data_IF_034897677547
#
_entry.id   IF_034897677547
#
_cell.length_a   1.000
_cell.length_b   1.000
_cell.length_c   1.000
_cell.angle_alpha   90.00
_cell.angle_beta   90.00
_cell.angle_gamma   90.00
#
_symmetry.space_group_name_H-M   'P 1'
#
loop_
_entity.id
_entity.type
_entity.pdbx_description
1 polymer ?
#
# COMPACT_ATOMS: atom_id res chain seq x y z
N UNK A 1 -4.08 -7.48 -26.34
CA UNK A 1 -3.33 -7.55 -26.46
C UNK A 1 -1.83 -8.77 -25.83
N UNK A 2 -1.01 -9.39 -26.63
CA UNK A 2 -0.72 -10.16 -25.74
C UNK A 2 0.59 -9.75 -24.56
N UNK A 3 0.24 -9.90 -23.24
CA UNK A 3 1.30 -9.78 -22.23
C UNK A 3 3.12 -9.05 -22.73
N UNK A 4 3.51 -9.99 -23.24
CA UNK A 4 5.08 -9.88 -23.75
C UNK A 4 5.30 -8.55 -24.89
N UNK A 5 3.77 -8.45 -25.44
CA UNK A 5 3.85 -7.27 -26.81
C UNK A 5 3.41 -5.76 -25.04
N UNK A 6 2.78 -6.65 -24.25
CA UNK A 6 2.32 -5.41 -23.64
C UNK A 6 3.81 -4.67 -22.45
N UNK A 7 4.35 -5.45 -22.23
CA UNK A 7 5.26 -5.45 -21.12
C UNK A 7 6.73 -4.46 -22.49
N UNK A 8 6.93 -5.02 -23.71
CA UNK A 8 8.23 -4.32 -24.77
C UNK A 8 6.93 -2.87 -24.80
N UNK A 9 5.97 -3.23 -25.02
CA UNK A 9 5.49 -1.39 -25.41
C UNK A 9 5.49 -0.60 -24.41
N UNK A 10 5.13 -1.05 -22.94
CA UNK A 10 5.67 0.06 -21.84
C UNK A 10 6.97 0.12 -21.68
N UNK A 11 7.90 -0.61 -21.63
CA UNK A 11 8.99 -0.81 -21.41
C UNK A 11 9.66 0.35 -22.45
N UNK A 12 9.37 0.05 -23.87
CA UNK A 12 10.21 1.15 -24.29
C UNK A 12 9.47 2.73 -24.48
N UNK A 13 7.94 2.85 -23.79
CA UNK A 13 7.87 3.99 -23.64
C UNK A 13 8.42 4.83 -22.15
N UNK A 14 8.94 3.79 -21.84
CA UNK A 14 9.11 4.34 -20.23
C UNK A 14 10.83 5.36 -20.03
N UNK A 15 11.67 3.99 -21.21
CA UNK A 15 13.06 4.59 -21.73
C UNK A 15 12.61 6.17 -22.70
N UNK A 16 11.78 5.68 -23.74
CA UNK A 16 11.49 7.43 -24.03
C UNK A 16 11.30 8.37 -23.21
N UNK A 17 10.52 8.36 -22.18
CA UNK A 17 10.29 9.70 -21.36
C UNK A 17 10.92 9.93 -20.33
N UNK A 18 12.05 9.16 -19.91
CA UNK A 18 12.70 8.83 -19.01
C UNK A 18 14.38 9.51 -19.53
N UNK A 19 14.95 8.93 -20.85
CA UNK A 19 15.88 9.84 -21.26
C UNK A 19 15.61 10.83 -21.36
N UNK A 20 14.53 11.42 -22.11
CA UNK A 20 14.12 13.05 -22.25
C UNK A 20 14.10 13.94 -20.70
N UNK A 21 14.20 12.75 -19.65
CA UNK A 21 14.79 13.41 -18.28
C UNK A 21 16.16 13.59 -18.04
N UNK A 22 16.61 12.91 -18.45
CA UNK A 22 18.26 12.51 -18.40
C UNK A 22 18.65 11.35 -17.94
N UNK A 23 17.75 10.63 -17.69
CA UNK A 23 18.14 9.22 -17.44
C UNK A 23 18.85 8.44 -18.75
N UNK A 24 19.49 7.33 -18.29
CA UNK A 24 20.27 6.90 -19.81
C UNK A 24 19.39 5.32 -20.23
N UNK A 25 18.82 5.27 -21.73
CA UNK A 25 18.66 3.99 -21.70
C UNK A 25 18.79 2.96 -21.14
N UNK A 26 20.17 2.61 -20.83
CA UNK A 26 20.55 1.56 -20.54
C UNK A 26 20.30 1.51 -18.93
N UNK A 27 20.27 2.41 -17.81
CA UNK A 27 19.75 2.42 -16.78
C UNK A 27 18.53 2.08 -16.49
N UNK A 28 17.93 2.21 -17.16
CA UNK A 28 15.83 2.26 -17.61
C UNK A 28 16.05 0.40 -17.65
N UNK A 29 16.94 0.48 -18.91
CA UNK A 29 16.28 -1.12 -18.50
C UNK A 29 17.01 -2.09 -18.02
N UNK A 30 18.39 -1.90 -17.70
CA UNK A 30 18.33 -1.94 -16.62
C UNK A 30 18.00 -2.54 -15.15
N UNK A 31 16.86 -1.19 -14.88
CA UNK A 31 15.84 -1.13 -13.41
C UNK A 31 15.06 -2.34 -13.70
N UNK A 32 14.29 -1.98 -15.12
CA UNK A 32 13.16 -2.65 -15.20
C UNK A 32 13.26 -4.53 -15.06
N UNK A 33 14.53 -4.66 -15.59
CA UNK A 33 15.22 -6.25 -15.52
C UNK A 33 15.76 -6.76 -14.33
N UNK A 34 16.40 -6.07 -13.69
CA UNK A 34 16.14 -5.98 -12.09
C UNK A 34 15.04 -5.69 -10.68
N UNK A 35 13.95 -5.27 -11.39
CA UNK A 35 12.97 -5.13 -11.04
C UNK A 35 12.07 -6.66 -11.01
N UNK A 36 12.05 -7.24 -12.63
CA UNK A 36 11.72 -8.40 -12.98
C UNK A 36 12.42 -9.66 -12.20
N UNK A 37 13.41 -9.33 -11.89
CA UNK A 37 14.36 -10.57 -11.33
C UNK A 37 14.09 -10.71 -9.94
N UNK A 38 13.99 -9.57 -9.43
CA UNK A 38 13.86 -9.71 -8.00
C UNK A 38 12.71 -9.86 -7.64
N UNK A 39 10.95 -9.93 -8.02
CA UNK A 39 10.67 -10.19 -8.12
C UNK A 39 10.09 -11.90 -8.53
N UNK A 40 10.79 -12.04 -9.49
CA UNK A 40 11.12 -13.73 -9.49
C UNK A 40 11.75 -14.49 -8.89
N UNK A 41 12.82 -13.59 -8.46
CA UNK A 41 13.74 -14.50 -7.64
C UNK A 41 13.14 -14.78 -6.19
N UNK A 42 12.43 -13.86 -5.36
CA UNK A 42 11.23 -13.72 -4.63
C UNK A 42 10.50 -14.28 -4.25
N UNK A 43 9.94 -15.82 -4.65
CA UNK A 43 9.06 -16.46 -4.68
C UNK A 43 8.83 -17.69 -4.37
N UNK A 44 8.09 -18.89 -3.86
CA UNK A 44 8.00 -20.58 -3.57
C UNK A 44 8.96 -20.35 -2.37
N UNK A 45 9.73 -21.14 -2.24
CA UNK A 45 10.73 -21.16 -1.02
C UNK A 45 11.70 -20.00 -0.32
N UNK A 46 12.29 -19.45 -1.42
CA UNK A 46 12.55 -17.44 -1.58
C UNK A 46 11.79 -16.98 -0.71
N UNK A 47 10.12 -16.90 -1.06
CA UNK A 47 9.76 -15.78 -0.38
C UNK A 47 9.03 -15.95 1.05
N UNK A 48 10.30 -15.61 2.21
CA UNK A 48 10.55 -15.31 2.94
C UNK A 48 10.00 -13.82 3.82
N UNK A 49 8.86 -13.97 3.69
CA UNK A 49 8.17 -12.17 4.52
C UNK A 49 8.75 -12.38 6.06
N UNK A 50 8.81 -11.09 6.49
CA UNK A 50 9.22 -10.81 8.20
C UNK A 50 7.81 -10.85 8.71
N UNK A 51 7.65 -11.50 9.42
CA UNK A 51 6.44 -11.44 10.28
C UNK A 51 6.48 -11.21 11.61
N UNK A 52 5.63 -10.01 12.24
CA UNK A 52 6.05 -9.37 13.70
C UNK A 52 4.64 -9.19 14.40
N UNK A 53 4.21 -9.62 15.41
CA UNK A 53 2.71 -9.17 16.36
C UNK A 53 3.16 -8.31 17.01
N UNK A 54 1.98 -7.84 17.48
CA UNK A 54 2.14 -6.74 17.88
C UNK A 54 0.39 -6.65 18.55
N UNK A 55 0.98 -7.10 20.24
CA UNK A 55 -0.38 -6.79 20.91
C UNK A 55 -0.62 -5.45 21.46
N UNK A 56 -2.29 -5.00 21.37
CA UNK A 56 -3.17 -4.15 21.19
C UNK A 56 -4.18 -4.09 22.41
N UNK A 57 -4.49 -4.78 23.02
CA UNK A 57 -5.28 -5.46 24.64
C UNK A 57 -4.76 -6.99 24.40
N UNK A 58 -5.37 -7.64 25.01
CA UNK A 58 -5.96 -8.91 25.52
C UNK A 58 -6.35 -9.65 24.49
N UNK A 59 -7.55 -8.96 23.57
CA UNK A 59 -8.17 -9.95 22.83
C UNK A 59 -7.58 -8.95 21.05
N UNK A 60 -7.11 -8.20 20.91
CA UNK A 60 -6.48 -7.71 19.73
C UNK A 60 -5.24 -7.86 19.91
N UNK A 61 -4.99 -8.59 18.56
CA UNK A 61 -3.50 -8.29 18.23
C UNK A 61 -3.38 -8.00 16.48
N UNK A 62 -2.23 -7.15 16.41
CA UNK A 62 -1.73 -7.07 14.69
C UNK A 62 -0.84 -7.44 14.22
N UNK A 63 -0.80 -8.49 13.18
CA UNK A 63 0.39 -9.22 12.46
C UNK A 63 0.59 -8.06 11.70
N UNK A 64 2.09 -8.15 11.68
CA UNK A 64 2.35 -7.33 10.18
C UNK A 64 3.55 -7.84 9.46
N UNK A 65 3.01 -7.85 7.96
CA UNK A 65 3.60 -9.35 7.37
C UNK A 65 4.42 -8.14 6.18
N UNK A 66 5.62 -8.35 6.17
CA UNK A 66 6.47 -7.36 5.36
C UNK A 66 7.45 -8.01 4.18
N UNK A 67 6.88 -8.19 2.93
CA UNK A 67 6.99 -9.11 2.23
C UNK A 67 8.56 -8.96 1.60
N UNK A 68 9.33 -9.40 0.82
CA UNK A 68 10.74 -9.28 0.07
C UNK A 68 10.66 -8.19 -0.73
N UNK A 69 9.55 -7.95 -1.58
CA UNK A 69 8.60 -6.69 -2.52
C UNK A 69 7.12 -6.87 -2.43
N UNK A 70 6.99 -5.43 -2.60
CA UNK A 70 5.69 -4.72 -2.67
C UNK A 70 5.24 -4.24 -1.00
N UNK A 71 4.08 -4.00 -0.92
CA UNK A 71 3.57 -3.17 0.39
C UNK A 71 4.04 -4.05 1.44
N UNK A 72 3.75 -3.84 2.99
CA UNK A 72 3.47 -4.87 4.07
C UNK A 72 1.87 -5.36 3.96
N UNK A 73 1.39 -5.73 4.41
CA UNK A 73 0.28 -6.73 4.94
C UNK A 73 0.06 -6.57 6.46
N UNK A 74 -1.44 -6.01 6.81
CA UNK A 74 -1.50 -6.17 8.24
C UNK A 74 -2.71 -7.20 8.34
N UNK A 75 -2.62 -7.34 9.29
CA UNK A 75 -3.70 -8.29 10.10
C UNK A 75 -4.20 -8.09 10.95
N UNK A 76 -5.07 -7.20 11.61
CA UNK A 76 -5.88 -6.98 12.94
C UNK A 76 -7.17 -7.90 12.75
N UNK A 77 -6.50 -8.61 13.97
CA UNK A 77 -7.53 -9.92 14.70
C UNK A 77 -7.72 -9.46 15.88
N UNK A 78 -8.90 -9.42 16.37
CA UNK A 78 -10.15 -9.30 17.53
C UNK A 78 -10.99 -10.00 17.84
N UNK A 79 -10.87 -10.82 18.69
CA UNK A 79 -11.98 -11.86 19.11
C UNK A 79 -11.52 -13.02 17.90
N UNK A 80 -12.85 -13.64 17.09
CA UNK A 80 -12.64 -14.39 16.29
C UNK A 80 -12.67 -13.31 14.73
N UNK A 81 -12.45 -12.44 14.92
CA UNK A 81 -12.40 -11.24 13.53
C UNK A 81 -11.33 -10.71 13.03
N UNK A 82 -11.47 -10.92 11.46
CA UNK A 82 -10.16 -10.40 11.02
C UNK A 82 -10.34 -9.30 10.03
N UNK A 83 -9.54 -8.38 10.34
CA UNK A 83 -9.50 -7.14 9.21
C UNK A 83 -8.39 -6.75 8.37
N UNK A 84 -7.80 -7.29 7.17
CA UNK A 84 -7.04 -7.17 6.78
C UNK A 84 -6.23 -5.36 6.03
N UNK A 85 -5.10 -4.83 6.64
CA UNK A 85 -4.71 -3.72 5.89
C UNK A 85 -3.64 -3.52 4.93
N UNK A 86 -3.96 -3.28 3.64
CA UNK A 86 -3.22 -3.77 1.97
C UNK A 86 -2.97 -4.90 1.84
N UNK A 87 -2.30 -5.33 0.92
CA UNK A 87 -2.28 -6.31 0.72
C UNK A 87 -1.64 -7.30 -0.33
N UNK A 88 -0.24 -6.70 -0.74
CA UNK A 88 1.11 -6.72 -1.29
C UNK A 88 0.54 -6.75 -2.96
N UNK A 89 1.76 -7.57 -3.45
CA UNK A 89 1.86 -7.91 -4.72
C UNK A 89 1.14 -9.36 -5.27
N UNK A 90 -0.24 -9.27 -6.10
CA UNK A 90 -0.81 -10.03 -7.06
C UNK A 90 0.25 -11.61 -7.16
N UNK A 91 1.48 -11.11 -7.90
CA UNK A 91 2.71 -12.54 -8.19
C UNK A 91 2.84 -13.19 -6.91
N UNK A 92 3.01 -12.66 -5.92
CA UNK A 92 2.69 -13.61 -4.43
C UNK A 92 1.82 -13.74 -3.77
N UNK A 93 0.65 -14.34 -4.45
CA UNK A 93 -1.12 -14.86 -4.28
C UNK A 93 -0.72 -15.90 -3.12
N UNK A 94 -0.17 -17.19 -4.23
CA UNK A 94 -0.08 -18.42 -3.27
C UNK A 94 0.84 -18.44 -2.16
N UNK A 95 1.86 -17.98 -2.12
CA UNK A 95 2.46 -17.75 -0.80
C UNK A 95 2.12 -16.97 -0.05
N UNK A 96 1.35 -15.34 -0.13
CA UNK A 96 0.63 -15.21 0.75
C UNK A 96 -0.41 -15.58 1.26
N UNK A 97 -0.86 -16.22 0.48
CA UNK A 97 -1.96 -17.30 0.96
C UNK A 97 -1.44 -18.49 2.33
N UNK A 98 -0.82 -18.90 1.87
CA UNK A 98 0.17 -19.99 2.85
C UNK A 98 0.49 -19.39 4.12
N UNK A 99 1.10 -17.88 3.84
CA UNK A 99 1.17 -17.33 4.89
C UNK A 99 0.07 -16.72 6.01
N UNK A 100 -1.56 -16.71 5.04
CA UNK A 100 -2.29 -16.33 5.63
C UNK A 100 -3.04 -17.87 6.32
N UNK A 101 -3.10 -18.59 6.09
CA UNK A 101 -3.74 -20.12 6.22
C UNK A 101 -2.67 -20.22 7.77
N UNK A 102 -1.38 -20.34 7.70
CA UNK A 102 -0.82 -20.54 9.08
C UNK A 102 -1.05 -19.57 10.07
N UNK A 103 -1.52 -18.14 9.75
CA UNK A 103 -1.79 -17.41 10.76
C UNK A 103 -3.39 -17.61 11.25
N UNK A 104 -4.12 -18.11 10.39
CA UNK A 104 -5.34 -18.07 10.05
C UNK A 104 -5.83 -19.00 10.05
N UNK A 105 -6.17 -20.83 10.84
CA UNK A 105 -6.63 -21.54 10.34
C UNK A 105 -7.77 -21.92 9.29
N UNK A 106 -8.62 -21.05 10.06
CA UNK A 106 -10.12 -21.03 9.47
C UNK A 106 -10.26 -20.13 8.27
N UNK A 107 -9.07 -19.57 7.58
CA UNK A 107 -9.39 -18.42 6.74
C UNK A 107 -10.38 -18.79 5.68
N UNK A 108 -10.42 -20.09 4.99
CA UNK A 108 -11.47 -20.54 4.24
C UNK A 108 -12.74 -20.59 4.42
N UNK A 109 -12.98 -20.24 5.61
CA UNK A 109 -14.34 -20.63 6.18
C UNK A 109 -14.96 -19.42 6.53
N UNK A 110 -14.02 -18.29 6.68
CA UNK A 110 -14.81 -16.82 6.72
C UNK A 110 -15.07 -16.25 5.70
N UNK A 111 -15.46 -14.90 5.86
CA UNK A 111 -15.50 -13.78 4.96
C UNK A 111 -14.35 -12.97 5.34
N UNK A 112 -13.16 -12.59 3.99
CA UNK A 112 -12.32 -11.71 4.13
C UNK A 112 -12.82 -10.84 3.78
N UNK A 113 -12.10 -9.50 4.74
CA UNK A 113 -12.48 -8.11 4.49
C UNK A 113 -10.95 -7.48 4.45
N UNK A 114 -10.95 -6.56 3.89
CA UNK A 114 -9.42 -5.83 3.78
C UNK A 114 -9.80 -4.42 3.77
N UNK A 115 -9.13 -3.01 4.61
CA UNK A 115 -9.20 -1.83 3.97
C UNK A 115 -7.88 -1.56 3.15
N UNK A 116 -8.17 -0.63 2.23
CA UNK A 116 -6.82 -0.24 1.37
C UNK A 116 -6.78 1.11 1.53
N UNK A 117 -5.10 1.48 1.49
CA UNK A 117 -4.86 2.90 2.13
C UNK A 117 -4.87 3.64 0.89
N UNK A 118 -4.32 3.17 -0.39
CA UNK A 118 -4.40 3.67 -1.41
C UNK A 118 -4.17 2.55 -2.52
N UNK A 119 -4.60 3.01 -4.14
CA UNK A 119 -4.81 2.20 -4.66
C UNK A 119 -3.57 2.25 -5.60
N UNK A 120 -2.40 2.26 -5.28
CA UNK A 120 -1.32 1.58 -6.22
C UNK A 120 -1.07 0.26 -5.67
N UNK A 121 -0.32 -0.72 -7.06
CA UNK A 121 -0.49 -1.92 -7.09
C UNK A 121 0.09 -2.62 -6.55
N UNK A 122 0.97 -2.31 -5.68
CA UNK A 122 1.63 -3.61 -4.79
C UNK A 122 0.68 -3.23 -3.56
N UNK A 123 -0.34 -2.39 -3.28
CA UNK A 123 -0.99 -2.59 -2.23
C UNK A 123 -2.12 -3.50 -2.56
N UNK A 124 -2.53 -3.19 -3.65
CA UNK A 124 -3.68 -3.67 -3.90
C UNK A 124 -3.97 -5.13 -5.09
N UNK A 125 -2.87 -6.08 -4.52
CA UNK A 125 -2.21 -7.22 -5.39
C UNK A 125 -3.35 -8.45 -5.40
N UNK A 126 -3.74 -8.90 -4.07
CA UNK A 126 -4.67 -9.83 -4.12
C UNK A 126 -6.21 -9.77 -3.31
N UNK A 127 -6.50 -7.82 -3.85
CA UNK A 127 -7.82 -7.80 -3.80
C UNK A 127 -8.98 -8.56 -4.32
N UNK A 128 -8.60 -9.38 -5.38
CA UNK A 128 -9.75 -10.41 -5.54
C UNK A 128 -10.09 -11.57 -4.71
N UNK A 129 -8.94 -11.89 -3.89
CA UNK A 129 -9.26 -13.11 -2.79
C UNK A 129 -10.52 -12.49 -1.75
N UNK A 130 -10.54 -10.95 -1.66
CA UNK A 130 -11.58 -10.39 -0.63
C UNK A 130 -12.60 -10.50 -0.94
N UNK A 131 -13.50 -10.51 0.12
CA UNK A 131 -14.84 -10.37 0.02
C UNK A 131 -15.48 -9.13 0.09
N UNK A 132 -14.71 -8.18 0.44
CA UNK A 132 -15.13 -6.55 1.20
C UNK A 132 -14.03 -6.11 0.69
N UNK A 133 -13.53 -5.28 -0.12
CA UNK A 133 -12.59 -4.09 0.06
C UNK A 133 -13.03 -2.31 0.71
N UNK A 134 -12.70 -2.48 1.49
CA UNK A 134 -13.13 -1.03 2.22
C UNK A 134 -12.03 -0.02 1.76
N UNK A 135 -12.21 1.51 1.15
CA UNK A 135 -11.46 2.15 0.81
C UNK A 135 -12.25 3.22 0.88
N UNK A 136 -11.43 4.62 0.81
CA UNK A 136 -11.96 5.95 0.61
C UNK A 136 -12.27 6.12 -0.48
N UNK A 137 -13.13 7.43 -0.47
CA UNK A 137 -14.03 7.39 -1.55
C UNK A 137 -13.27 7.89 -3.04
N UNK A 138 -12.61 8.29 -2.89
CA UNK A 138 -10.91 8.47 -3.85
C UNK A 138 -10.33 7.14 -3.99
N UNK A 139 -10.32 6.41 -3.53
CA UNK A 139 -9.36 5.01 -3.53
C UNK A 139 -10.21 4.71 -4.00
N UNK A 140 -11.14 4.52 -3.93
CA UNK A 140 -12.58 3.17 -4.33
C UNK A 140 -12.78 4.17 -6.06
N UNK A 141 -12.72 5.33 -6.17
CA UNK A 141 -13.20 5.58 -7.73
C UNK A 141 -12.24 5.01 -8.39
N UNK A 142 -10.90 5.29 -7.78
CA UNK A 142 -9.62 4.52 -8.94
C UNK A 142 -9.77 3.41 -9.15
N UNK A 143 -10.12 2.42 -8.14
CA UNK A 143 -10.36 1.00 -8.45
C UNK A 143 -11.51 0.82 -9.24
N UNK A 144 -12.55 1.52 -9.45
CA UNK A 144 -13.69 1.50 -10.15
C UNK A 144 -13.03 2.11 -11.37
N UNK A 145 -12.59 2.83 -12.08
CA UNK A 145 -11.41 3.11 -13.06
C UNK A 145 -11.00 1.47 -13.47
N UNK A 146 -10.05 1.14 -13.14
CA UNK A 146 -9.00 -0.09 -13.08
C UNK A 146 -10.39 -1.06 -13.53
N UNK A 147 -11.35 -1.21 -13.23
CA UNK A 147 -12.50 -2.27 -13.02
C UNK A 147 -13.43 -2.13 -14.69
N UNK A 148 -13.21 -1.16 -14.61
CA UNK A 148 -13.33 -0.76 -16.26
C UNK A 148 -12.37 -0.86 -17.30
N UNK A 149 -10.96 -1.11 -16.95
CA UNK A 149 -10.25 -1.15 -17.69
C UNK A 149 -9.74 0.37 -18.60
N UNK A 150 -10.40 1.03 -17.47
CA UNK A 150 -10.18 2.46 -17.48
C UNK A 150 -8.16 3.03 -16.62
N UNK A 151 -7.59 4.19 -16.69
CA UNK A 151 -6.66 4.27 -16.21
C UNK A 151 -7.13 4.54 -14.78
N UNK A 152 -6.71 3.74 -14.26
CA UNK A 152 -6.49 4.45 -12.57
C UNK A 152 -5.49 5.72 -12.64
N UNK A 153 -5.36 6.74 -11.42
CA UNK A 153 -5.02 7.59 -10.92
C UNK A 153 -3.29 7.69 -11.22
N UNK A 154 -2.91 6.82 -10.89
CA UNK A 154 -1.24 6.74 -11.19
C UNK A 154 -1.04 6.65 -12.60
N UNK A 155 -2.39 6.07 -13.68
CA UNK A 155 -1.99 6.06 -15.18
C UNK A 155 -2.32 7.18 -16.06
N UNK A 156 -3.20 7.76 -14.92
CA UNK A 156 -3.33 9.16 -15.75
C UNK A 156 -2.17 10.41 -16.22
N UNK A 157 -1.34 9.84 -14.85
CA UNK A 157 -0.10 10.44 -15.16
C UNK A 157 0.49 10.04 -16.19
N UNK A 158 1.33 10.64 -17.49
CA UNK A 158 2.08 10.19 -18.23
C UNK A 158 3.75 9.64 -18.04
N UNK A 159 4.02 9.88 -17.18
CA UNK A 159 5.17 10.15 -16.53
C UNK A 159 5.38 8.61 -15.18
N UNK A 160 4.22 7.97 -14.67
CA UNK A 160 4.17 7.11 -14.15
C UNK A 160 3.43 5.89 -15.23
N UNK A 161 2.55 6.24 -15.95
CA UNK A 161 1.79 5.24 -16.67
C UNK A 161 2.54 3.80 -16.66
N UNK A 162 3.97 4.16 -17.57
CA UNK A 162 4.70 3.09 -18.49
C UNK A 162 4.87 1.96 -17.02
N UNK A 163 5.53 2.55 -16.27
CA UNK A 163 5.87 1.73 -14.95
C UNK A 163 4.86 1.25 -14.32
N UNK A 164 3.49 1.93 -14.49
CA UNK A 164 2.72 0.88 -13.40
C UNK A 164 2.09 -0.12 -14.27
N UNK A 165 1.81 0.09 -15.54
CA UNK A 165 1.69 -0.78 -16.62
C UNK A 165 2.90 -2.22 -16.03
N UNK A 166 3.98 -1.96 -16.66
CA UNK A 166 4.83 -2.86 -16.39
C UNK A 166 4.69 -3.57 -15.10
N UNK A 167 4.55 -2.90 -14.19
CA UNK A 167 4.27 -3.08 -12.62
C UNK A 167 2.67 -4.85 -12.58
N UNK A 168 1.70 -4.27 -13.29
CA UNK A 168 0.53 -4.62 -13.55
C UNK A 168 0.99 -6.05 -14.15
N UNK A 169 1.54 -6.01 -15.63
CA UNK A 169 1.85 -7.12 -16.14
C UNK A 169 2.85 -8.10 -15.71
N UNK A 170 4.02 -7.56 -14.96
CA UNK A 170 4.85 -8.86 -14.20
C UNK A 170 4.67 -8.99 -12.87
N UNK A 171 3.47 -8.48 -12.65
CA UNK A 171 2.75 -8.71 -11.02
C UNK A 171 1.60 -9.40 -11.50
N UNK A 172 1.15 -9.80 -12.95
CA UNK A 172 -0.42 -10.42 -12.90
C UNK A 172 -1.50 -10.10 -12.45
N UNK A 173 -1.14 -8.67 -11.98
CA UNK A 173 -2.58 -7.54 -11.14
C UNK A 173 -3.50 -8.03 -12.02
N UNK A 174 -4.59 -8.39 -11.16
CA UNK A 174 -5.72 -8.29 -11.69
C UNK A 174 -6.67 -7.12 -10.84
N UNK A 175 -7.29 -6.28 -11.75
CA UNK A 175 -8.42 -5.15 -10.76
C UNK A 175 -9.38 -5.84 -10.05
N UNK A 176 -9.87 -5.30 -8.63
CA UNK A 176 -10.83 -6.10 -8.46
C UNK A 176 -12.30 -5.66 -8.85
N UNK A 177 -13.39 -6.54 -8.44
CA UNK A 177 -14.92 -6.39 -8.94
C UNK A 177 -15.53 -5.22 -8.69
N UNK A 178 -15.92 -4.28 -8.84
CA UNK A 178 -16.24 -2.55 -8.07
C UNK A 178 -17.34 -3.25 -7.50
N UNK A 179 -18.57 -4.25 -7.31
CA UNK A 179 -19.20 -4.90 -6.42
C UNK A 179 -18.82 -5.52 -4.85
N UNK A 180 -17.19 -5.48 -5.09
CA UNK A 180 -16.80 -5.66 -3.56
C UNK A 180 -16.16 -4.66 -2.71
N UNK A 181 -16.47 -3.59 -4.08
CA UNK A 181 -15.83 -2.04 -2.82
C UNK A 181 -16.88 -1.20 -1.81
N UNK A 182 -16.54 -1.41 -0.69
CA UNK A 182 -17.19 -0.80 -0.37
C UNK A 182 -16.42 1.13 0.35
N UNK A 183 -17.09 1.85 -0.11
CA UNK A 183 -16.95 3.67 0.57
C UNK A 183 -17.00 3.20 1.82
N UNK A 184 -16.09 3.60 2.09
CA UNK A 184 -15.62 4.43 3.81
C UNK A 184 -15.59 5.95 3.89
N UNK A 185 -15.88 6.54 4.61
CA UNK A 185 -15.93 7.90 5.12
C UNK A 185 -16.52 8.48 3.65
N UNK A 186 -16.55 10.11 4.22
CA UNK A 186 -17.08 11.17 3.44
C UNK A 186 -16.89 11.28 2.16
N UNK A 187 -17.71 11.52 1.22
CA UNK A 187 -17.35 12.19 -0.30
C UNK A 187 -16.96 13.68 -0.32
N UNK A 188 -16.21 13.64 -0.12
CA UNK A 188 -15.94 15.37 -0.36
C UNK A 188 -14.10 15.85 -1.00
N UNK A 189 -14.37 16.75 -1.38
CA UNK A 189 -13.03 17.21 -1.74
C UNK A 189 -12.24 17.89 -0.55
N UNK A 190 -11.14 17.32 -0.67
CA UNK A 190 -9.77 17.42 0.65
C UNK A 190 -8.86 18.50 0.64
N UNK A 191 -9.47 19.71 1.35
CA UNK A 191 -9.00 21.07 1.63
C UNK A 191 -7.89 21.02 2.46
N UNK A 192 -7.56 20.45 3.61
CA UNK A 192 -6.19 20.44 4.53
C UNK A 192 -5.28 19.63 3.89
N UNK A 193 -4.27 19.36 4.37
CA UNK A 193 -3.44 18.67 4.46
C UNK A 193 -3.85 17.08 4.35
N UNK A 194 -4.31 17.00 5.64
CA UNK A 194 -4.69 15.63 6.54
C UNK A 194 -6.11 16.21 6.57
N UNK A 195 -7.15 15.73 6.12
CA UNK A 195 -8.43 15.71 6.98
C UNK A 195 -9.39 14.53 7.20
N UNK A 196 -10.41 14.97 8.30
CA UNK A 196 -10.72 13.42 8.81
C UNK A 196 -11.74 13.16 7.74
N UNK A 197 -12.10 12.24 7.43
CA UNK A 197 -13.63 12.03 6.62
C UNK A 197 -14.57 11.22 7.02
N UNK A 198 -14.18 10.22 8.28
CA UNK A 198 -15.06 9.35 8.84
C UNK A 198 -14.20 8.55 10.34
N UNK A 199 -15.32 7.79 10.08
CA UNK A 199 -14.45 6.61 11.09
C UNK A 199 -14.78 4.89 10.62
N UNK A 200 -14.24 4.33 11.20
CA UNK A 200 -14.12 3.08 11.01
C UNK A 200 -13.60 1.94 12.83
N UNK A 201 -15.05 1.58 12.87
CA UNK A 201 -15.02 0.71 13.62
C UNK A 201 -14.46 -0.62 13.68
N UNK A 202 -13.65 -1.62 14.29
CA UNK A 202 -13.56 -3.34 14.12
C UNK A 202 -12.59 -3.24 15.49
N UNK A 203 -13.80 -4.65 16.08
CA UNK A 203 -13.40 -4.83 17.08
C UNK A 203 -13.21 -4.13 18.36
N UNK A 204 -12.30 -3.74 19.15
CA UNK A 204 -11.79 -3.22 20.52
C UNK A 204 -11.67 -1.55 19.99
N UNK A 205 -11.21 -1.72 18.39
CA UNK A 205 -10.22 -0.22 17.75
C UNK A 205 -11.32 0.24 17.29
N UNK A 206 -11.16 1.68 17.42
CA UNK A 206 -11.96 2.91 17.18
C UNK A 206 -11.07 3.76 16.20
N UNK A 207 -11.23 3.39 14.61
CA UNK A 207 -9.95 4.56 13.99
C UNK A 207 -10.66 5.52 13.34
N UNK A 208 -10.41 7.15 13.50
CA UNK A 208 -11.14 8.02 13.22
C UNK A 208 -10.04 7.57 11.52
N UNK A 209 -10.95 8.11 10.54
CA UNK A 209 -10.36 7.90 9.43
C UNK A 209 -10.34 9.00 8.82
N UNK A 210 -9.05 9.54 7.63
CA UNK A 210 -8.31 10.34 7.28
C UNK A 210 -7.84 10.49 5.88
N UNK A 211 -8.11 11.35 4.97
CA UNK A 211 -7.02 11.57 4.03
C UNK A 211 -6.23 12.15 3.37
N UNK A 212 -5.28 12.14 2.90
CA UNK A 212 -4.80 13.41 2.58
C UNK A 212 -4.82 13.92 1.21
N UNK A 213 -4.36 15.21 1.33
CA UNK A 213 -4.72 15.93 -0.06
C UNK A 213 -4.10 15.31 -1.46
N UNK A 214 -3.04 14.59 -1.29
CA UNK A 214 -2.96 13.81 -2.77
C UNK A 214 -1.57 13.61 -3.31
N UNK A 215 -0.36 14.10 -2.24
CA UNK A 215 0.90 13.52 -1.84
C UNK A 215 1.25 12.72 -2.56
N UNK A 216 1.50 11.71 -2.43
CA UNK A 216 1.58 10.33 -2.59
C UNK A 216 0.99 10.13 -3.92
N UNK A 217 -0.54 9.64 -3.12
CA UNK A 217 -1.76 9.56 -4.68
C UNK A 217 -3.13 9.97 -3.42
N UNK A 218 -4.07 10.69 -4.73
CA UNK A 218 -5.45 11.11 -4.36
C UNK A 218 -6.00 9.62 -4.12
N UNK A 219 -6.93 10.06 -2.82
CA UNK A 219 -7.61 9.39 -2.24
C UNK A 219 -6.85 8.42 -0.98
N UNK A 220 -5.72 8.28 -0.90
CA UNK A 220 -4.78 7.91 0.30
C UNK A 220 -4.46 8.42 1.69
N UNK A 221 -5.29 7.00 2.43
CA UNK A 221 -6.22 7.04 3.92
C UNK A 221 -5.34 7.26 4.79
N UNK A 222 -5.36 8.00 6.18
CA UNK A 222 -4.83 7.08 7.30
C UNK A 222 -5.82 6.90 8.00
N UNK A 223 -5.50 5.84 8.72
CA UNK A 223 -6.26 5.23 9.94
C UNK A 223 -5.96 5.64 10.94
N UNK A 224 -6.52 6.10 12.29
CA UNK A 224 -6.09 6.52 13.66
C UNK A 224 -6.79 6.16 14.75
N UNK A 225 -6.26 5.32 15.59
CA UNK A 225 -6.87 4.63 16.92
C UNK A 225 -6.08 5.50 18.30
N UNK A 226 -6.81 6.28 18.84
CA UNK A 226 -6.03 7.73 19.61
C UNK A 226 -5.71 6.60 20.99
N UNK A 227 -7.55 5.56 21.60
CA UNK A 227 -6.83 5.33 22.13
C UNK A 227 -6.04 3.78 22.84
N UNK A 228 -5.54 3.51 21.30
CA UNK A 228 -4.24 2.56 22.00
C UNK A 228 -3.10 3.15 21.17
N UNK A 229 -3.58 4.32 20.92
CA UNK A 229 -1.97 5.02 20.33
C UNK A 229 -1.52 4.36 18.64
N UNK A 230 -2.46 4.38 17.79
CA UNK A 230 -2.03 2.87 16.59
C UNK A 230 -2.32 3.93 15.35
N UNK A 231 -1.28 4.14 13.88
CA UNK A 231 -1.73 4.80 13.12
C UNK A 231 -2.02 3.79 12.01
N UNK A 232 -2.15 3.61 11.27
CA UNK A 232 -1.82 2.87 9.91
C UNK A 232 -1.71 4.42 8.84
N UNK A 233 -0.72 4.52 8.23
CA UNK A 233 -0.59 5.62 7.53
C UNK A 233 -0.40 5.32 5.76
N UNK A 234 -0.46 4.16 5.13
CA UNK A 234 0.17 4.22 3.97
C UNK A 234 1.17 4.39 3.72
N UNK A 235 1.50 5.12 2.33
CA UNK A 235 2.60 5.73 2.15
C UNK A 235 3.08 7.11 2.24
N UNK A 236 2.21 8.03 3.17
CA UNK A 236 2.32 9.31 3.57
C UNK A 236 3.38 8.89 4.92
N UNK A 237 3.37 7.89 5.58
CA UNK A 237 4.69 7.57 6.34
C UNK A 237 4.74 6.06 6.55
N UNK A 238 6.28 5.84 5.77
CA UNK A 238 6.96 4.38 5.49
C UNK A 238 8.46 4.43 6.13
N UNK A 239 8.24 3.45 7.10
CA UNK A 239 9.82 3.26 8.06
C UNK A 239 10.85 2.75 7.08
N UNK A 240 11.36 3.22 6.39
CA UNK A 240 12.69 3.37 5.69
C UNK A 240 13.72 2.59 6.28
N UNK A 241 14.21 3.19 7.54
CA UNK A 241 15.22 2.46 8.66
C UNK A 241 14.51 1.07 8.67
N UNK A 242 13.79 0.59 9.18
CA UNK A 242 13.49 -1.07 9.52
C UNK A 242 13.18 -1.73 8.21
N UNK A 243 13.78 -1.78 7.23
CA UNK A 243 13.30 -2.05 5.78
C UNK A 243 14.58 -3.39 5.92
N UNK A 244 14.01 -4.63 5.55
CA UNK A 244 14.99 -5.85 4.96
C UNK A 244 15.91 -5.52 4.34
N UNK A 245 17.47 -5.70 3.72
CA UNK A 245 17.77 -5.92 3.04
C UNK A 245 17.54 -5.42 1.47
N UNK A 246 16.42 -6.59 1.08
CA UNK A 246 15.58 -7.28 0.21
C UNK A 246 14.61 -6.27 -0.23
N UNK A 247 13.84 -5.76 0.74
CA UNK A 247 13.03 -4.48 0.36
C UNK A 247 13.73 -3.05 0.58
N UNK A 248 14.75 -3.08 1.00
CA UNK A 248 15.38 -1.58 0.56
C UNK A 248 16.13 -1.89 -0.59
N UNK A 249 16.40 -3.25 -1.36
CA UNK A 249 16.88 -3.48 -2.69
C UNK A 249 15.68 -2.93 -4.02
N UNK A 250 14.66 -3.73 -3.56
CA UNK A 250 14.05 -3.19 -4.37
C UNK A 250 12.90 -2.30 -4.38
N UNK A 251 12.67 -1.48 -3.53
CA UNK A 251 12.41 0.38 -3.07
C UNK A 251 13.19 0.81 -4.04
N UNK A 252 14.39 0.69 -4.62
CA UNK A 252 15.08 1.39 -5.44
C UNK A 252 14.65 2.00 -6.88
N UNK A 253 13.52 0.91 -7.50
CA UNK A 253 13.46 0.81 -8.93
C UNK A 253 12.40 1.82 -9.19
N UNK A 254 11.25 1.87 -8.21
CA UNK A 254 10.19 2.49 -8.51
C UNK A 254 10.69 4.05 -8.50
N UNK A 255 11.53 4.84 -7.58
CA UNK A 255 11.75 6.45 -7.69
C UNK A 255 12.65 6.46 -8.81
N UNK A 256 13.72 5.02 -9.71
CA UNK A 256 14.13 5.59 -10.90
C UNK A 256 13.34 5.60 -11.93
N UNK A 257 12.23 4.72 -11.85
CA UNK A 257 11.36 4.06 -13.36
C UNK A 257 9.94 5.60 -13.32
N UNK A 258 9.83 6.14 -12.10
CA UNK A 258 8.50 7.05 -12.50
C UNK A 258 8.96 8.22 -11.82
N UNK A 259 10.90 9.03 -12.06
CA UNK A 259 10.99 9.94 -11.23
C UNK A 259 10.91 10.21 -9.44
N UNK A 260 9.86 9.78 -9.19
CA UNK A 260 9.69 10.39 -7.73
C UNK A 260 8.50 9.13 -7.98
N UNK A 261 7.65 8.06 -6.52
CA UNK A 261 7.04 8.04 -6.21
C UNK A 261 5.73 8.54 -5.46
N UNK A 262 6.26 10.14 -5.16
CA UNK A 262 4.95 10.68 -4.77
C UNK A 262 4.58 11.39 -6.17
N UNK A 263 2.96 11.72 -6.37
CA UNK A 263 2.78 12.89 -7.15
C UNK A 263 2.83 14.20 -7.08
N UNK A 264 3.31 14.16 -5.93
CA UNK A 264 3.31 15.77 -5.71
C UNK A 264 4.70 15.83 -4.26
N UNK A 265 6.18 15.29 -4.17
CA UNK A 265 6.56 15.60 -3.15
C UNK A 265 6.94 16.46 -1.84
N UNK A 266 6.40 17.61 -2.84
CA UNK A 266 6.37 18.52 -1.61
C UNK A 266 5.11 18.90 -0.69
N UNK A 267 4.38 18.26 -1.15
CA UNK A 267 2.77 18.24 -0.34
C UNK A 267 3.14 17.03 0.51
N UNK A 268 3.66 15.90 -0.44
CA UNK A 268 3.30 14.47 0.74
C UNK A 268 4.46 14.66 1.61
N UNK A 269 5.22 15.60 1.31
CA UNK A 269 6.26 15.91 2.81
C UNK A 269 5.26 16.78 3.96
N UNK A 270 4.45 17.88 3.15
CA UNK A 270 3.49 18.36 3.90
C UNK A 270 2.73 17.46 4.95
N UNK A 271 1.93 16.81 4.34
CA UNK A 271 1.15 15.71 4.54
C UNK A 271 2.12 14.87 5.66
N UNK A 272 2.97 14.53 5.21
CA UNK A 272 3.95 13.62 6.51
C UNK A 272 3.93 14.52 7.60
N UNK A 273 3.96 15.97 7.63
CA UNK A 273 4.26 16.52 8.65
C UNK A 273 3.05 16.40 9.70
N UNK A 274 1.60 17.08 8.96
CA UNK A 274 0.60 17.15 9.50
C UNK A 274 0.05 15.93 10.50
N UNK A 275 0.37 14.83 9.62
CA UNK A 275 0.17 13.34 10.13
C UNK A 275 1.19 13.68 11.68
N UNK A 276 2.19 13.46 11.57
CA UNK A 276 2.81 13.26 13.17
C UNK A 276 2.36 14.30 13.97
N UNK A 277 2.01 16.32 13.12
CA UNK A 277 1.77 16.77 14.49
C UNK A 277 0.17 16.21 14.97
N UNK A 278 -0.90 15.60 14.21
CA UNK A 278 -2.12 14.96 14.75
C UNK A 278 -2.08 13.85 15.25
N UNK A 279 -0.76 13.10 15.73
CA UNK A 279 -0.61 12.05 16.96
C UNK A 279 -0.28 12.97 18.22
N UNK A 280 -1.08 12.67 18.93
CA UNK A 280 -1.35 13.60 20.11
C UNK A 280 0.03 12.87 21.28
N UNK A 281 0.30 13.44 22.96
CA UNK A 281 0.86 12.98 23.52
C UNK A 281 0.28 11.66 23.66
N UNK A 282 1.65 10.74 23.48
CA UNK A 282 1.49 8.67 24.19
C UNK A 282 2.62 8.28 23.56
N UNK A 283 2.78 7.15 23.22
CA UNK A 283 3.70 6.17 22.39
C UNK A 283 2.76 5.31 21.41
N UNK A 284 3.28 5.58 20.42
CA UNK A 284 2.14 5.04 19.32
C UNK A 284 3.42 3.90 18.61
N UNK A 285 2.31 3.50 18.11
CA UNK A 285 2.59 2.08 17.32
C UNK A 285 2.15 2.28 15.85
N UNK A 286 3.29 2.88 14.48
CA UNK A 286 2.64 3.69 13.36
C UNK A 286 3.18 2.34 12.05
N UNK A 287 2.25 1.69 11.61
CA UNK A 287 2.08 0.89 10.52
C UNK A 287 2.28 1.55 9.12
N UNK A 288 2.90 2.34 8.23
CA UNK A 288 3.41 2.51 7.03
C UNK A 288 3.26 1.40 6.18
N UNK A 289 2.78 2.00 4.54
CA UNK A 289 2.95 0.86 3.94
C UNK A 289 4.02 0.16 3.41
N UNK A 290 5.06 0.45 3.57
CA UNK A 290 6.56 -0.51 3.71
C UNK A 290 7.76 -0.51 4.84
N UNK A 291 7.88 -1.24 4.99
CA UNK A 291 8.89 -1.28 6.70
C UNK A 291 8.16 -1.92 7.71
N UNK A 292 9.27 -2.11 9.03
CA UNK A 292 8.65 -2.35 10.06
C UNK A 292 7.62 -1.10 11.14
N UNK A 293 7.11 -1.81 12.29
CA UNK A 293 6.52 -0.83 12.66
C UNK A 293 7.50 0.04 13.57
N UNK A 294 6.75 1.26 13.60
CA UNK A 294 7.81 2.46 14.54
C UNK A 294 7.29 2.59 15.39
N UNK A 295 7.93 2.68 16.52
CA UNK A 295 7.40 3.29 17.74
C UNK A 295 7.51 4.39 17.87
N UNK A 296 6.71 5.67 17.88
CA UNK A 296 7.10 6.68 17.98
C UNK A 296 6.27 7.59 19.43
N UNK A 297 7.38 8.22 20.16
CA UNK A 297 7.10 8.92 21.70
C UNK A 297 7.06 10.08 21.00
N UNK A 298 5.67 10.84 21.91
CA UNK A 298 5.40 12.40 21.89
C UNK A 298 5.29 12.68 23.42
N UNK A 299 6.72 13.45 23.36
CA UNK A 299 6.48 13.90 24.97
C UNK A 299 5.20 15.11 25.59
N UNK A 300 5.09 15.62 26.69
CA UNK A 300 4.28 16.48 27.15
C UNK A 300 4.82 17.81 26.96
N UNK A 301 5.59 17.98 26.64
CA UNK A 301 6.84 18.82 26.35
C UNK A 301 7.07 19.37 24.93
N UNK A 302 6.40 18.78 23.91
CA UNK A 302 6.75 18.69 22.53
C UNK A 302 5.73 19.44 21.85
N UNK A 303 4.17 19.90 22.08
CA UNK A 303 2.92 20.43 22.00
C UNK A 303 3.69 22.22 22.13
#
# INVERSE_FOLDING_TARGET
MNRSTDLIVNTNLAMQILDETGVSPYRTFDSISHFAELLATSRGRNFSPRITHHNITENTVITLIEPPCGSNTAIIKSGDKYLFIDTGYACYKEEMLSVFRNIIPELDSIKKKCFITHADVDHCGLLPIFDTVYASAKTAECLRLESNNEDGFREMNPLHKPYVRICKVLTSYTAVSAEKLSVVGDKKEISQLIEQTGFIDFGELHFELFEGKGGHLAGESVLIDYDHHIAFTGDIFVNMKEMTAQQAQYNRYAPILMTSVDTDKELCTAERTALFQRLGIGKWQIFGGHGGMKSYTIAPTEI
#
